data_IF_011931030667
#
_entry.id   IF_011931030667
#
_cell.length_a   1.000
_cell.length_b   1.000
_cell.length_c   1.000
_cell.angle_alpha   90.00
_cell.angle_beta   90.00
_cell.angle_gamma   90.00
#
_symmetry.space_group_name_H-M   'P 1'
#
loop_
_entity.id
_entity.type
_entity.pdbx_description
1 polymer ?
#
# COMPACT_ATOMS: atom_id res chain seq x y z
N UNK A 1 29.49 42.04 -43.00
CA UNK A 1 28.98 41.08 -43.28
C UNK A 1 28.84 39.91 -41.94
N UNK A 2 29.21 40.59 -41.03
CA UNK A 2 29.29 40.27 -39.37
C UNK A 2 28.21 40.37 -38.56
N UNK A 3 27.15 41.25 -38.78
CA UNK A 3 26.06 40.82 -37.76
C UNK A 3 24.97 39.74 -38.77
N UNK A 4 24.81 40.00 -39.93
CA UNK A 4 23.31 38.74 -39.65
C UNK A 4 23.97 37.28 -39.53
N UNK A 5 25.26 37.15 -39.45
CA UNK A 5 26.20 35.78 -38.66
C UNK A 5 25.34 35.48 -37.16
N UNK A 6 25.51 36.39 -36.23
CA UNK A 6 25.12 36.30 -35.02
C UNK A 6 23.99 36.53 -34.57
N UNK A 7 22.88 37.22 -35.42
CA UNK A 7 21.28 36.51 -35.27
C UNK A 7 21.00 35.59 -35.67
N UNK A 8 21.26 34.60 -36.89
CA UNK A 8 21.02 33.49 -37.16
C UNK A 8 21.47 32.33 -36.10
N UNK A 9 22.72 32.42 -35.03
CA UNK A 9 23.03 31.56 -34.33
C UNK A 9 22.53 31.97 -32.85
N UNK A 10 21.66 32.97 -32.35
CA UNK A 10 20.67 33.60 -31.48
C UNK A 10 19.74 32.63 -31.57
N UNK A 11 18.82 32.67 -32.61
CA UNK A 11 17.69 31.79 -33.43
C UNK A 11 17.81 30.26 -33.21
N UNK A 12 19.38 29.88 -33.82
CA UNK A 12 18.98 28.50 -33.89
C UNK A 12 19.53 27.57 -32.06
N UNK A 13 20.31 28.71 -31.23
CA UNK A 13 19.94 28.41 -30.01
C UNK A 13 18.66 28.42 -29.07
N UNK A 14 17.89 29.27 -29.16
CA UNK A 14 16.38 29.56 -28.70
C UNK A 14 15.54 28.72 -29.52
N UNK A 15 15.68 28.10 -30.40
CA UNK A 15 15.27 27.37 -30.96
C UNK A 15 15.08 25.77 -30.42
N UNK A 16 16.60 25.30 -30.37
CA UNK A 16 17.03 24.10 -29.35
C UNK A 16 16.53 24.07 -28.11
N UNK A 17 16.66 25.00 -27.27
CA UNK A 17 16.25 25.80 -25.94
C UNK A 17 14.88 25.05 -25.96
N UNK A 18 13.89 25.85 -26.78
CA UNK A 18 12.26 25.40 -27.32
C UNK A 18 12.34 23.85 -27.71
N UNK A 19 13.13 23.11 -28.25
CA UNK A 19 12.97 21.75 -28.60
C UNK A 19 13.27 21.22 -27.06
N UNK A 20 13.95 21.29 -26.26
CA UNK A 20 14.55 20.78 -25.18
C UNK A 20 13.29 20.69 -23.93
N UNK A 21 12.63 22.41 -23.96
CA UNK A 21 11.34 22.70 -23.07
C UNK A 21 9.96 21.57 -23.59
N UNK A 22 9.67 20.91 -24.58
CA UNK A 22 9.07 20.19 -25.03
C UNK A 22 8.80 19.22 -25.24
N UNK A 23 9.97 18.74 -24.83
CA UNK A 23 10.47 17.43 -24.55
C UNK A 23 10.07 16.52 -23.02
N UNK A 24 9.86 17.00 -22.25
CA UNK A 24 9.34 17.02 -20.67
C UNK A 24 8.02 16.48 -20.99
N UNK A 25 6.83 16.65 -21.86
CA UNK A 25 5.90 16.58 -22.30
C UNK A 25 5.68 14.68 -21.80
N UNK A 26 4.97 14.83 -20.17
CA UNK A 26 5.09 13.83 -19.45
C UNK A 26 4.03 12.65 -20.20
N UNK A 27 4.40 11.66 -20.31
CA UNK A 27 4.01 10.18 -21.23
C UNK A 27 2.67 10.18 -20.49
N UNK A 28 1.48 10.18 -20.81
CA UNK A 28 0.33 10.11 -20.32
C UNK A 28 0.11 8.76 -19.57
N UNK A 29 -0.28 8.16 -17.95
CA UNK A 29 0.12 6.85 -17.48
C UNK A 29 -0.64 5.90 -18.57
N UNK A 30 -0.06 4.51 -18.11
CA UNK A 30 -0.09 3.88 -18.48
C UNK A 30 -1.99 3.17 -18.91
N UNK A 31 -2.55 3.79 -20.25
CA UNK A 31 -4.32 2.66 -20.64
C UNK A 31 -3.85 1.46 -20.47
N UNK A 32 -4.52 0.35 -19.27
CA UNK A 32 -4.18 -0.92 -19.65
C UNK A 32 -5.31 -1.35 -20.14
N UNK A 33 -5.90 -1.94 -21.84
CA UNK A 33 -6.70 -2.12 -22.54
C UNK A 33 -7.06 -3.81 -21.42
N UNK A 34 -8.57 -3.62 -21.17
CA UNK A 34 -9.10 -5.43 -21.02
C UNK A 34 -8.85 -6.19 -21.46
N UNK A 35 -8.31 -7.19 -21.12
CA UNK A 35 -8.24 -8.54 -21.80
C UNK A 35 -6.62 -8.58 -22.14
N UNK A 36 -5.90 -7.76 -22.06
CA UNK A 36 -4.48 -7.62 -22.72
C UNK A 36 -3.62 -7.90 -20.69
N UNK A 37 -2.84 -8.85 -21.22
CA UNK A 37 -2.64 -8.99 -19.56
C UNK A 37 -1.19 -7.71 -19.32
N UNK A 38 -1.51 -7.39 -18.05
CA UNK A 38 -0.70 -6.52 -17.31
C UNK A 38 0.62 -6.61 -17.73
N UNK A 39 1.18 -5.41 -17.88
CA UNK A 39 2.67 -5.74 -18.09
C UNK A 39 3.04 -5.77 -15.79
N UNK A 40 4.73 -6.18 -15.84
CA UNK A 40 5.12 -6.52 -14.72
C UNK A 40 5.44 -4.86 -14.54
N UNK A 41 5.10 -4.58 -12.84
CA UNK A 41 5.69 -3.15 -12.19
C UNK A 41 7.09 -3.72 -11.70
N UNK A 42 8.16 -2.53 -11.98
CA UNK A 42 9.06 -2.32 -11.26
C UNK A 42 9.79 -1.14 -10.92
N UNK A 43 10.67 -0.93 -9.77
CA UNK A 43 11.05 0.53 -9.43
C UNK A 43 12.13 0.76 -10.16
N UNK A 44 12.20 2.10 -10.01
CA UNK A 44 12.90 2.97 -11.02
C UNK A 44 13.56 4.44 -10.61
N UNK A 45 14.80 4.41 -9.55
CA UNK A 45 14.92 5.20 -8.63
C UNK A 45 13.56 5.55 -7.80
N UNK A 46 12.57 6.86 -7.69
CA UNK A 46 11.77 6.67 -6.99
C UNK A 46 10.65 6.76 -7.32
N UNK A 47 10.70 6.27 -8.73
CA UNK A 47 9.31 5.56 -9.86
C UNK A 47 8.97 4.47 -9.45
N UNK A 48 7.92 4.29 -10.04
CA UNK A 48 7.23 2.71 -10.65
C UNK A 48 7.16 3.10 -11.89
N UNK A 49 7.26 1.91 -12.59
CA UNK A 49 7.37 1.90 -14.20
C UNK A 49 6.02 0.16 -14.24
N UNK A 50 4.96 0.08 -14.98
CA UNK A 50 4.25 -0.88 -15.46
C UNK A 50 4.93 -1.20 -16.95
N UNK A 51 5.48 -1.97 -17.17
CA UNK A 51 6.11 -2.08 -18.75
C UNK A 51 6.70 -1.17 -19.67
N UNK A 52 7.82 -0.23 -18.58
CA UNK A 52 8.77 0.75 -19.05
C UNK A 52 7.88 2.33 -18.88
N UNK A 53 6.92 2.07 -18.88
CA UNK A 53 5.95 3.33 -18.13
C UNK A 53 5.78 3.74 -16.99
N UNK A 54 6.16 5.32 -16.84
CA UNK A 54 5.14 6.10 -15.79
C UNK A 54 4.13 5.35 -15.27
N UNK A 55 4.41 4.71 -13.65
CA UNK A 55 3.33 3.70 -13.06
C UNK A 55 2.58 4.56 -11.70
N UNK A 56 1.67 5.41 -11.75
CA UNK A 56 1.33 6.13 -11.03
C UNK A 56 -0.09 5.16 -9.69
N UNK A 57 -0.16 4.57 -9.01
CA UNK A 57 -0.87 3.57 -7.84
C UNK A 57 -2.20 4.65 -7.61
N UNK A 58 -3.34 4.53 -8.27
CA UNK A 58 -4.59 4.71 -7.91
C UNK A 58 -5.35 3.62 -7.30
N UNK A 59 -5.51 3.24 -6.40
CA UNK A 59 -5.50 2.27 -5.65
C UNK A 59 -6.53 2.74 -4.64
N UNK A 60 -7.43 0.99 -4.39
CA UNK A 60 -8.19 1.10 -3.22
C UNK A 60 -8.00 -0.20 -2.45
N UNK A 61 -8.16 -0.08 -1.30
CA UNK A 61 -8.26 -1.26 -0.09
C UNK A 61 -9.68 -2.21 -0.27
N UNK A 62 -9.39 -3.38 -0.80
CA UNK A 62 -10.58 -4.18 -1.22
C UNK A 62 -11.04 -4.20 0.39
N UNK A 63 -12.12 -4.14 0.86
CA UNK A 63 -12.88 -4.09 2.31
C UNK A 63 -13.88 -5.25 1.95
N UNK A 64 -15.09 -5.92 1.74
CA UNK A 64 -16.03 -6.13 1.83
C UNK A 64 -16.81 -6.51 2.88
N UNK A 65 -17.68 -5.57 3.12
CA UNK A 65 -18.59 -5.97 4.38
C UNK A 65 -20.01 -6.72 3.75
N UNK A 66 -20.06 -7.89 4.26
CA UNK A 66 -20.91 -8.93 3.65
C UNK A 66 -21.40 -9.88 5.10
N UNK A 67 -22.42 -10.67 4.69
CA UNK A 67 -23.03 -11.21 5.93
C UNK A 67 -23.53 -10.87 7.00
N UNK A 68 -24.02 -11.64 7.68
CA UNK A 68 -24.81 -11.37 9.42
C UNK A 68 -23.72 -10.54 10.07
N UNK A 69 -22.63 -10.51 9.85
CA UNK A 69 -21.39 -9.37 11.02
C UNK A 69 -20.33 -8.77 9.51
N UNK A 70 -20.90 -7.50 8.98
CA UNK A 70 -19.87 -7.23 8.29
C UNK A 70 -18.83 -6.82 8.71
N UNK A 71 -18.65 -6.31 10.34
CA UNK A 71 -17.84 -5.76 10.55
C UNK A 71 -16.13 -6.86 10.83
N UNK A 72 -17.09 -8.24 11.06
CA UNK A 72 -16.25 -9.01 10.94
C UNK A 72 -15.68 -9.82 9.57
N UNK A 73 -16.71 -9.63 8.93
CA UNK A 73 -16.67 -10.29 7.33
C UNK A 73 -15.55 -10.17 6.56
N UNK A 74 -14.94 -8.63 6.78
CA UNK A 74 -14.20 -7.92 6.07
C UNK A 74 -12.64 -8.46 6.07
N UNK A 75 -12.33 -9.14 7.58
CA UNK A 75 -11.41 -10.12 7.62
C UNK A 75 -11.31 -11.35 7.37
N UNK A 76 -12.56 -12.17 7.08
CA UNK A 76 -13.09 -13.06 6.60
C UNK A 76 -13.11 -13.24 4.86
N UNK A 77 -12.86 -11.94 4.46
CA UNK A 77 -13.42 -12.02 3.10
C UNK A 77 -13.10 -13.07 1.87
N UNK A 78 -12.19 -13.75 2.10
CA UNK A 78 -12.03 -15.22 1.15
C UNK A 78 -12.24 -16.49 1.87
N UNK A 79 -12.27 -16.20 2.93
CA UNK A 79 -13.24 -17.57 3.74
C UNK A 79 -14.08 -18.35 3.16
N UNK A 80 -14.20 -19.14 3.75
CA UNK A 80 -15.60 -20.32 3.71
C UNK A 80 -16.40 -20.31 4.76
N UNK A 81 -16.48 -19.00 5.48
CA UNK A 81 -17.56 -18.79 6.75
C UNK A 81 -18.62 -18.42 6.19
N UNK A 82 -19.78 -19.86 6.43
CA UNK A 82 -21.16 -19.10 5.88
C UNK A 82 -21.55 -17.92 6.02
N UNK A 83 -21.75 -17.43 7.37
CA UNK A 83 -21.85 -15.83 7.80
C UNK A 83 -21.02 -15.04 6.70
N UNK A 84 -19.94 -15.00 6.37
CA UNK A 84 -19.43 -14.36 5.37
C UNK A 84 -19.47 -14.79 4.10
N UNK A 85 -20.02 -14.57 3.36
CA UNK A 85 -20.37 -15.49 1.83
C UNK A 85 -19.77 -15.28 0.87
N UNK A 86 -18.75 -15.73 0.10
CA UNK A 86 -18.28 -15.54 -1.29
C UNK A 86 -19.16 -15.31 -2.22
N UNK A 87 -18.99 -14.12 -2.40
CA UNK A 87 -20.23 -13.54 -3.66
C UNK A 87 -19.29 -12.88 -4.89
N UNK A 88 -19.04 -14.32 -5.90
CA UNK A 88 -18.43 -13.65 -6.97
C UNK A 88 -18.72 -12.39 -7.81
N UNK A 89 -20.00 -12.64 -8.01
CA UNK A 89 -20.87 -11.51 -9.11
C UNK A 89 -21.08 -10.16 -8.42
N UNK A 90 -21.11 -10.30 -7.23
CA UNK A 90 -21.20 -8.63 -6.31
C UNK A 90 -19.47 -8.37 -6.40
N UNK A 91 -17.97 -9.03 -6.46
CA UNK A 91 -16.93 -8.77 -6.15
C UNK A 91 -16.30 -8.33 -7.79
N UNK A 92 -17.10 -8.98 -8.70
CA UNK A 92 -17.00 -8.44 -10.16
C UNK A 92 -17.45 -7.15 -10.25
N UNK A 93 -18.77 -7.05 -9.81
CA UNK A 93 -19.42 -5.62 -9.89
C UNK A 93 -18.80 -4.61 -9.47
N UNK A 94 -17.74 -4.90 -7.91
CA UNK A 94 -17.27 -3.80 -7.42
C UNK A 94 -15.83 -3.26 -8.28
N UNK A 95 -15.40 -4.32 -8.62
CA UNK A 95 -13.91 -4.57 -9.44
C UNK A 95 -14.43 -3.65 -11.09
N UNK A 96 -15.65 -4.01 -11.51
CA UNK A 96 -15.89 -2.82 -13.22
C UNK A 96 -15.88 -1.90 -12.06
N UNK A 97 -16.77 -1.62 -11.30
CA UNK A 97 -17.16 0.16 -10.63
C UNK A 97 -16.10 0.43 -10.37
N UNK A 98 -15.05 -0.02 -9.59
CA UNK A 98 -13.39 0.78 -9.57
C UNK A 98 -12.62 0.92 -10.92
N UNK A 99 -12.73 0.30 -11.61
CA UNK A 99 -12.13 0.50 -13.12
C UNK A 99 -12.84 1.96 -13.40
N UNK A 100 -14.08 1.36 -13.50
CA UNK A 100 -14.79 3.00 -14.09
C UNK A 100 -15.01 4.58 -13.31
N UNK A 101 -14.35 4.47 -12.48
CA UNK A 101 -13.74 5.32 -11.88
C UNK A 101 -12.38 5.84 -11.57
N UNK A 102 -11.46 4.89 -12.37
CA UNK A 102 -10.43 5.22 -12.81
C UNK A 102 -9.21 4.56 -11.94
N UNK A 103 -9.49 3.82 -11.04
CA UNK A 103 -8.95 3.09 -10.08
C UNK A 103 -7.76 1.62 -10.93
N UNK A 104 -6.68 2.01 -10.93
CA UNK A 104 -5.74 0.81 -11.09
C UNK A 104 -5.30 -0.16 -10.10
N UNK A 105 -5.10 -0.66 -9.09
CA UNK A 105 -4.85 -1.09 -8.09
C UNK A 105 -5.78 -1.50 -7.14
N UNK A 106 -5.94 -2.77 -6.51
CA UNK A 106 -6.62 -3.12 -5.11
C UNK A 106 -5.54 -3.36 -4.56
N UNK A 107 -5.76 -3.09 -3.19
CA UNK A 107 -5.03 -3.70 -2.24
C UNK A 107 -5.82 -4.67 -1.63
N UNK A 108 -5.49 -6.18 -1.45
CA UNK A 108 -6.14 -7.01 -0.03
C UNK A 108 -5.57 -7.74 0.52
N UNK A 109 -6.11 -8.62 1.63
CA UNK A 109 -5.81 -8.51 2.90
C UNK A 109 -5.66 -10.15 2.71
N UNK A 110 -4.69 -10.51 3.29
CA UNK A 110 -4.42 -12.13 3.20
C UNK A 110 -4.53 -13.05 4.89
N UNK A 111 -5.77 -12.74 5.34
CA UNK A 111 -5.71 -13.05 6.73
C UNK A 111 -4.80 -14.43 6.93
N UNK A 112 -4.39 -13.96 8.51
CA UNK A 112 -3.62 -15.92 9.02
C UNK A 112 -4.44 -16.42 9.65
N UNK A 113 -5.72 -16.21 10.07
CA UNK A 113 -6.60 -17.32 10.14
C UNK A 113 -7.04 -17.84 9.22
N UNK A 114 -7.56 -17.08 8.28
CA UNK A 114 -7.98 -17.46 6.89
C UNK A 114 -7.30 -18.79 5.73
N UNK A 115 -5.65 -17.73 6.05
CA UNK A 115 -5.21 -18.42 4.68
C UNK A 115 -4.04 -19.91 5.73
N UNK A 116 -3.26 -19.26 6.72
CA UNK A 116 -2.51 -19.85 7.93
C UNK A 116 -3.01 -20.53 8.85
N UNK A 117 -4.88 -20.78 9.24
CA UNK A 117 -5.39 -21.72 9.77
C UNK A 117 -4.91 -21.67 11.03
N UNK A 118 -4.73 -20.35 11.57
CA UNK A 118 -4.16 -20.07 13.28
C UNK A 118 -3.40 -21.32 13.53
N UNK A 119 -2.75 -21.65 12.83
CA UNK A 119 -1.62 -22.93 13.18
C UNK A 119 -1.99 -24.62 13.37
N UNK A 120 -3.35 -24.67 12.86
CA UNK A 120 -4.20 -25.62 12.82
C UNK A 120 -3.55 -26.45 11.09
N UNK A 121 -2.74 -27.23 11.46
CA UNK A 121 -2.04 -28.08 9.77
C UNK A 121 -3.82 -28.84 9.37
N UNK A 122 -4.57 -29.37 9.78
CA UNK A 122 -5.77 -29.94 9.83
C UNK A 122 -6.78 -29.02 8.91
N UNK A 123 -6.26 -27.71 9.34
CA UNK A 123 -7.30 -26.32 8.29
C UNK A 123 -7.61 -26.64 6.98
N UNK A 124 -8.61 -26.82 6.31
CA UNK A 124 -8.99 -26.72 5.21
C UNK A 124 -9.08 -25.30 4.45
N UNK A 125 -7.74 -24.95 3.62
CA UNK A 125 -7.43 -23.33 3.07
C UNK A 125 -7.85 -23.33 1.69
N UNK A 126 -8.37 -24.88 0.94
CA UNK A 126 -8.59 -24.99 -0.35
C UNK A 126 -9.81 -23.60 -0.68
N UNK A 127 -10.67 -23.48 -0.15
CA UNK A 127 -11.79 -22.40 -0.57
C UNK A 127 -11.03 -20.96 -0.05
N UNK A 128 -10.29 -20.80 0.32
CA UNK A 128 -9.33 -19.00 0.41
C UNK A 128 -8.64 -19.10 -0.88
N UNK A 129 -7.83 -20.25 -0.72
CA UNK A 129 -6.86 -20.26 -2.20
C UNK A 129 -7.64 -20.12 -3.37
N UNK A 130 -9.05 -20.93 -3.72
CA UNK A 130 -9.38 -20.84 -4.98
C UNK A 130 -10.00 -19.26 -5.17
N UNK A 131 -10.66 -18.63 -4.23
CA UNK A 131 -11.30 -17.66 -4.03
C UNK A 131 -10.33 -16.30 -4.59
N UNK A 132 -8.72 -16.41 -3.58
CA UNK A 132 -7.96 -15.41 -3.98
C UNK A 132 -7.53 -15.37 -5.56
N UNK A 133 -7.63 -17.01 -5.89
CA UNK A 133 -7.24 -17.31 -7.39
C UNK A 133 -8.19 -16.23 -8.44
N UNK A 134 -9.23 -16.80 -8.17
CA UNK A 134 -10.60 -16.05 -9.13
C UNK A 134 -10.38 -14.63 -8.40
N UNK A 135 -10.40 -14.07 -8.12
CA UNK A 135 -10.03 -12.84 -7.62
C UNK A 135 -8.98 -11.56 -8.19
N UNK A 136 -7.67 -12.41 -8.19
CA UNK A 136 -6.83 -11.66 -8.38
C UNK A 136 -7.00 -11.94 -10.64
N UNK A 137 -7.67 -13.27 -11.03
CA UNK A 137 -7.72 -13.34 -12.39
C UNK A 137 -9.02 -12.48 -12.62
N UNK A 138 -9.98 -12.17 -12.11
CA UNK A 138 -11.24 -11.35 -12.64
C UNK A 138 -10.33 -9.95 -12.11
N UNK A 139 -9.73 -9.58 -11.12
CA UNK A 139 -9.02 -8.23 -11.37
C UNK A 139 -8.17 -7.99 -12.48
N UNK A 140 -7.57 -8.65 -12.70
CA UNK A 140 -6.54 -8.50 -14.03
C UNK A 140 -7.34 -8.51 -15.27
N UNK A 141 -7.94 -9.31 -15.26
CA UNK A 141 -9.14 -8.96 -16.58
C UNK A 141 -9.41 -8.28 -16.56
N UNK A 142 -9.49 -7.15 -15.71
CA UNK A 142 -10.12 -5.54 -15.88
C UNK A 142 -9.26 -4.53 -15.55
N UNK A 143 -8.20 -5.13 -15.91
CA UNK A 143 -7.08 -3.97 -15.76
C UNK A 143 -6.33 -3.38 -14.88
N UNK A 144 -6.62 -4.23 -13.05
CA UNK A 144 -6.90 -3.61 -11.91
C UNK A 144 -5.04 -5.10 -11.52
N UNK A 145 -4.36 -3.86 -11.35
CA UNK A 145 -3.21 -4.86 -10.25
C UNK A 145 -3.80 -4.60 -8.76
N UNK A 146 -3.34 -6.43 -8.57
CA UNK A 146 -3.40 -6.68 -7.23
C UNK A 146 -2.30 -6.61 -6.44
N UNK A 147 -2.84 -5.49 -5.37
CA UNK A 147 -0.95 -5.87 -3.76
C UNK A 147 -1.55 -6.61 -2.62
N UNK A 148 -1.50 -8.02 -3.18
CA UNK A 148 -1.58 -8.47 -1.65
C UNK A 148 -0.76 -8.50 -0.45
N UNK A 149 -1.41 -7.91 0.76
CA UNK A 149 -0.80 -8.39 2.12
C UNK A 149 -0.36 -9.51 2.31
N UNK A 150 0.65 -9.90 2.41
CA UNK A 150 0.79 -11.36 2.49
C UNK A 150 -0.05 -11.92 4.59
N UNK A 151 0.64 -11.12 5.19
CA UNK A 151 0.22 -11.22 6.77
C UNK A 151 -0.53 -10.17 6.90
N UNK A 152 -2.15 -10.25 7.95
CA UNK A 152 -2.66 -9.15 8.76
C UNK A 152 -3.31 -10.35 9.37
N UNK A 153 -3.49 -9.79 10.77
CA UNK A 153 -3.88 -11.10 12.13
C UNK A 153 -2.63 -11.71 12.34
N UNK A 154 -1.96 -11.56 12.26
CA UNK A 154 -0.87 -12.61 12.91
C UNK A 154 -0.77 -12.49 13.97
N UNK A 155 -0.81 -13.57 15.01
CA UNK A 155 -0.17 -13.76 16.34
C UNK A 155 0.49 -12.72 17.01
N UNK A 156 0.52 -11.81 17.89
CA UNK A 156 1.83 -10.81 18.39
C UNK A 156 2.75 -11.53 18.84
N UNK A 157 2.47 -12.63 19.78
CA UNK A 157 3.55 -12.83 20.37
C UNK A 157 4.09 -14.19 19.56
N UNK A 158 4.03 -14.51 18.22
CA UNK A 158 4.96 -15.44 17.43
C UNK A 158 5.47 -14.77 16.43
N UNK A 159 6.57 -13.75 16.57
CA UNK A 159 7.24 -12.97 16.43
C UNK A 159 8.87 -13.80 16.41
N UNK A 160 8.93 -14.34 17.33
CA UNK A 160 10.18 -15.91 17.23
C UNK A 160 10.28 -16.50 16.62
N UNK A 161 11.94 -16.46 16.21
CA UNK A 161 12.31 -17.22 15.11
C UNK A 161 11.68 -18.86 15.49
N UNK A 162 11.39 -19.46 16.12
CA UNK A 162 10.52 -20.41 16.61
C UNK A 162 9.57 -21.11 15.92
N UNK A 163 8.86 -19.60 15.31
CA UNK A 163 7.48 -19.42 14.88
C UNK A 163 7.70 -19.72 13.47
N UNK A 164 8.72 -18.94 12.45
CA UNK A 164 9.05 -18.98 11.57
C UNK A 164 8.27 -19.82 10.04
N UNK A 165 9.38 -20.86 10.50
CA UNK A 165 8.61 -22.05 9.93
C UNK A 165 7.42 -22.79 9.61
N UNK A 166 6.96 -22.63 11.13
CA UNK A 166 5.32 -22.86 11.30
C UNK A 166 4.42 -21.69 9.94
N UNK A 167 4.67 -20.20 10.36
CA UNK A 167 4.15 -19.38 9.49
C UNK A 167 4.06 -19.53 8.21
N UNK A 168 5.61 -19.70 7.98
CA UNK A 168 6.02 -19.90 6.14
C UNK A 168 5.54 -21.13 5.32
N UNK A 169 5.35 -22.20 6.20
CA UNK A 169 4.79 -23.37 5.88
C UNK A 169 3.11 -23.74 5.75
N UNK A 170 2.46 -23.14 6.56
CA UNK A 170 0.88 -23.25 6.77
C UNK A 170 -0.06 -21.90 5.83
N UNK A 171 1.16 -20.58 6.04
CA UNK A 171 0.29 -19.55 4.82
C UNK A 171 1.56 -19.19 4.15
N UNK A 172 2.62 -18.71 4.02
CA UNK A 172 3.30 -17.67 2.86
C UNK A 172 3.51 -18.34 1.79
N UNK A 173 4.58 -19.98 1.98
CA UNK A 173 4.84 -20.79 0.97
C UNK A 173 3.45 -20.80 0.04
N UNK A 174 2.11 -21.62 0.39
CA UNK A 174 0.96 -22.00 -0.82
C UNK A 174 0.13 -20.62 -1.35
N UNK A 175 0.53 -19.58 -0.46
CA UNK A 175 -0.07 -18.05 -0.78
C UNK A 175 1.04 -17.42 -2.44
N UNK A 176 2.17 -17.66 -1.75
CA UNK A 176 3.01 -16.73 -3.03
C UNK A 176 2.83 -17.67 -3.81
N UNK A 177 3.40 -18.94 -4.00
CA UNK A 177 3.30 -19.97 -4.86
C UNK A 177 1.79 -19.67 -6.01
N UNK A 178 0.86 -20.16 -5.13
CA UNK A 178 -0.34 -19.37 -6.27
C UNK A 178 -0.29 -18.49 -7.08
N UNK A 179 0.47 -17.84 -6.52
CA UNK A 179 0.45 -16.12 -7.60
C UNK A 179 1.94 -15.77 -7.98
N UNK A 180 3.18 -16.65 -7.63
CA UNK A 180 4.34 -16.08 -8.46
C UNK A 180 4.02 -16.70 -9.58
N UNK A 181 5.19 -15.27 -10.23
CA UNK A 181 4.62 -14.70 -11.65
C UNK A 181 3.70 -14.54 -12.24
N UNK A 182 2.78 -13.80 -11.62
CA UNK A 182 1.65 -13.29 -12.54
C UNK A 182 2.13 -11.62 -12.24
N UNK A 183 2.05 -11.29 -13.76
CA UNK A 183 2.52 -10.20 -13.74
C UNK A 183 1.31 -8.93 -13.11
N UNK A 184 0.19 -9.20 -13.19
CA UNK A 184 -0.68 -8.50 -12.94
C UNK A 184 -1.18 -8.24 -11.02
N UNK A 185 0.06 -9.08 -10.60
CA UNK A 185 0.24 -8.71 -9.02
C UNK A 185 1.25 -7.87 -9.10
N UNK A 186 1.64 -6.68 -8.57
CA UNK A 186 2.36 -5.41 -8.53
C UNK A 186 3.20 -5.86 -7.58
N UNK A 187 3.14 -6.31 -6.07
CA UNK A 187 4.16 -6.44 -5.07
C UNK A 187 3.80 -7.23 -4.71
N UNK A 188 4.60 -7.76 -3.39
CA UNK A 188 4.03 -7.98 -1.98
C UNK A 188 4.22 -7.05 -1.16
N UNK A 189 3.33 -6.78 -0.65
CA UNK A 189 3.15 -5.96 0.91
C UNK A 189 3.22 -7.21 2.19
N UNK A 190 4.36 -7.38 2.97
CA UNK A 190 4.78 -8.59 3.73
C UNK A 190 4.12 -8.60 4.81
N UNK A 191 3.68 -7.09 5.32
CA UNK A 191 3.00 -7.26 6.71
C UNK A 191 2.40 -6.25 6.60
N UNK A 192 0.71 -6.01 7.22
CA UNK A 192 0.04 -5.01 7.66
C UNK A 192 0.60 -4.53 8.96
N UNK A 193 1.25 -3.14 9.81
CA UNK A 193 1.21 -2.56 10.21
C UNK A 193 2.02 -3.24 11.36
N UNK A 194 3.06 -4.10 11.28
CA UNK A 194 4.05 -4.40 12.08
C UNK A 194 4.47 -3.52 13.12
N UNK A 195 4.94 -2.27 13.05
CA UNK A 195 4.77 -1.32 14.11
C UNK A 195 4.30 -0.84 15.19
N UNK A 196 2.77 -0.95 15.13
CA UNK A 196 1.71 -0.66 16.08
C UNK A 196 1.53 -2.18 16.73
N UNK A 197 1.26 -2.02 18.27
CA UNK A 197 0.42 -2.80 18.78
C UNK A 197 1.53 -3.65 19.51
N UNK A 198 1.63 -4.13 20.72
CA UNK A 198 2.33 -4.73 21.66
C UNK A 198 1.41 -5.59 22.43
N UNK A 199 1.15 -6.60 22.52
CA UNK A 199 0.43 -7.85 23.57
C UNK A 199 1.14 -7.74 25.14
N UNK A 200 2.60 -7.20 25.12
CA UNK A 200 3.04 -7.26 26.48
C UNK A 200 2.88 -6.11 27.06
N UNK A 201 2.99 -5.00 26.39
CA UNK A 201 3.05 -3.67 26.83
C UNK A 201 2.46 -2.54 25.84
N UNK A 202 1.07 -2.00 26.04
CA UNK A 202 0.15 -1.14 25.53
C UNK A 202 1.19 0.41 25.54
N UNK A 203 2.36 0.47 26.16
CA UNK A 203 3.09 1.45 25.15
C UNK A 203 3.82 1.72 24.14
N UNK A 204 4.29 0.43 23.98
CA UNK A 204 4.56 0.14 22.74
C UNK A 204 3.90 -0.20 21.11
N UNK A 205 2.78 0.61 21.72
CA UNK A 205 1.96 1.23 20.61
C UNK A 205 2.79 1.65 19.03
N UNK A 206 4.08 2.10 19.36
CA UNK A 206 4.57 2.67 18.23
C UNK A 206 6.04 2.27 18.80
N UNK A 207 7.16 2.52 17.93
CA UNK A 207 8.59 2.42 18.16
C UNK A 207 9.10 3.35 18.48
N UNK A 208 8.61 4.73 18.52
CA UNK A 208 9.32 5.61 18.75
C UNK A 208 9.26 7.13 19.81
N UNK A 209 8.10 5.59 20.68
CA UNK A 209 7.35 6.32 21.91
C UNK A 209 8.18 6.50 22.86
N UNK A 210 8.06 7.76 24.13
CA UNK A 210 8.83 7.93 25.19
C UNK A 210 9.52 7.00 26.15
N UNK A 211 8.70 5.04 25.76
CA UNK A 211 8.88 4.35 26.50
C UNK A 211 9.94 3.58 25.53
N UNK A 212 10.74 4.02 24.37
CA UNK A 212 11.18 3.12 23.54
C UNK A 212 12.20 1.98 23.94
N UNK A 213 12.89 2.33 25.10
CA UNK A 213 13.87 1.53 25.29
C UNK A 213 13.30 0.12 25.90
N UNK A 214 12.27 0.14 26.11
CA UNK A 214 11.56 -1.02 26.46
C UNK A 214 10.61 -1.75 25.14
N UNK A 215 10.07 -0.97 24.20
CA UNK A 215 9.99 -1.40 22.78
C UNK A 215 10.94 -1.65 21.90
N UNK A 216 12.25 -1.39 22.23
CA UNK A 216 13.38 -1.80 21.01
C UNK A 216 13.23 -3.11 20.93
N UNK A 217 13.64 -4.04 22.00
CA UNK A 217 13.52 -5.41 21.49
C UNK A 217 12.47 -6.17 20.62
N UNK A 218 11.03 -5.44 20.91
CA UNK A 218 9.85 -5.95 20.25
C UNK A 218 9.94 -5.82 18.68
N UNK A 219 10.61 -3.83 18.44
CA UNK A 219 10.88 -3.67 17.44
C UNK A 219 11.74 -4.91 16.56
N UNK A 220 13.15 -4.68 17.10
CA UNK A 220 13.65 -5.95 16.79
C UNK A 220 13.65 -6.79 16.48
N UNK A 221 12.91 -7.89 17.07
CA UNK A 221 12.35 -9.01 16.82
C UNK A 221 11.27 -8.98 15.44
N UNK A 222 10.58 -8.12 15.22
CA UNK A 222 9.34 -7.86 14.44
C UNK A 222 10.19 -7.77 13.07
N UNK A 223 11.17 -7.00 12.94
CA UNK A 223 12.01 -6.59 12.12
C UNK A 223 12.97 -7.83 11.84
N UNK A 224 13.86 -8.31 12.28
CA UNK A 224 13.87 -9.87 12.04
C UNK A 224 12.79 -10.82 11.56
N UNK A 225 11.70 -10.76 12.07
CA UNK A 225 10.69 -11.90 11.43
C UNK A 225 10.43 -11.25 9.86
N UNK A 226 10.30 -10.26 10.48
CA UNK A 226 10.47 -8.75 8.17
C UNK A 226 11.21 -9.74 7.51
N UNK A 227 12.50 -9.64 7.77
CA UNK A 227 13.27 -10.06 7.45
C UNK A 227 13.46 -11.47 6.85
N UNK A 228 13.34 -12.17 7.20
CA UNK A 228 12.74 -13.54 6.74
C UNK A 228 12.09 -13.90 6.04
N UNK A 229 10.57 -13.25 6.17
CA UNK A 229 9.65 -12.90 5.75
C UNK A 229 9.95 -12.38 4.42
N UNK A 230 10.87 -11.70 4.30
CA UNK A 230 11.25 -10.92 3.11
C UNK A 230 12.06 -12.02 2.09
N UNK A 231 12.97 -12.95 2.73
CA UNK A 231 14.07 -14.14 1.85
C UNK A 231 13.85 -14.95 1.50
N UNK A 232 12.19 -15.75 2.19
CA UNK A 232 11.46 -16.70 1.58
C UNK A 232 10.63 -16.41 0.33
N UNK A 233 9.68 -14.54 0.27
CA UNK A 233 9.32 -14.29 -0.70
C UNK A 233 10.03 -14.12 -1.82
N UNK A 234 10.74 -13.25 -1.67
CA UNK A 234 11.95 -13.22 -2.61
C UNK A 234 12.18 -14.70 -3.11
N UNK A 235 12.72 -16.00 -2.56
CA UNK A 235 12.96 -17.15 -3.07
C UNK A 235 11.67 -17.60 -3.97
N UNK A 236 10.61 -17.62 -3.35
CA UNK A 236 9.28 -17.92 -4.00
C UNK A 236 9.13 -17.27 -5.72
N UNK A 237 9.28 -15.94 -5.11
CA UNK A 237 8.71 -14.98 -6.74
C UNK A 237 9.96 -14.13 -6.75
N UNK A 238 11.24 -14.69 -7.60
CA UNK A 238 12.49 -13.50 -7.62
C UNK A 238 11.81 -12.56 -8.55
N UNK A 239 12.16 -11.46 -8.17
CA UNK A 239 12.22 -9.85 -9.33
C UNK A 239 10.90 -9.36 -8.82
N UNK A 240 9.78 -9.95 -8.15
CA UNK A 240 8.84 -9.69 -7.76
C UNK A 240 9.06 -8.27 -6.51
N UNK A 241 8.13 -7.01 -6.74
CA UNK A 241 8.39 -5.69 -5.59
C UNK A 241 8.03 -6.01 -4.34
N UNK A 242 8.90 -5.93 -3.17
CA UNK A 242 8.46 -6.42 -1.60
C UNK A 242 8.61 -4.87 -0.82
N UNK A 243 7.56 -4.97 -0.10
CA UNK A 243 7.19 -3.61 0.66
C UNK A 243 6.36 -4.16 2.05
N UNK A 244 6.42 -3.13 2.93
CA UNK A 244 5.83 -3.82 3.94
C UNK A 244 4.72 -2.35 4.64
N UNK A 245 3.45 -2.56 4.76
CA UNK A 245 2.58 -1.54 5.25
C UNK A 245 2.66 -1.25 6.48
N UNK A 246 3.64 -0.25 6.64
CA UNK A 246 3.94 0.40 7.93
C UNK A 246 2.91 1.46 8.05
N UNK A 247 2.54 1.50 9.68
CA UNK A 247 1.39 2.38 10.09
C UNK A 247 1.96 3.98 10.26
N UNK A 248 3.43 4.15 10.28
CA UNK A 248 3.89 5.31 10.15
C UNK A 248 4.67 5.02 9.43
N UNK A 249 5.10 6.10 8.50
CA UNK A 249 6.47 6.71 7.69
C UNK A 249 8.04 6.37 8.68
N UNK A 250 7.77 7.52 9.62
CA UNK A 250 9.08 7.10 10.17
C UNK A 250 9.72 6.03 10.67
N UNK A 251 8.95 4.52 11.20
CA UNK A 251 9.68 3.38 10.66
C UNK A 251 9.83 3.03 10.06
N UNK A 252 10.73 3.59 9.18
CA UNK A 252 11.53 3.03 8.09
C UNK A 252 13.08 3.85 8.13
N UNK A 253 13.16 4.34 9.53
CA UNK A 253 14.68 5.46 9.84
C UNK A 253 14.64 5.31 11.53
N UNK A 254 13.42 5.03 11.67
CA UNK A 254 13.32 4.61 13.50
C UNK A 254 13.51 3.43 13.92
N UNK A 255 14.08 2.30 15.02
CA UNK A 255 14.96 3.40 15.70
C UNK A 255 16.10 3.50 15.05
N UNK A 256 16.92 4.76 14.85
CA UNK A 256 18.07 4.82 14.37
C UNK A 256 19.36 3.89 14.66
N UNK A 257 19.05 3.37 16.03
CA UNK A 257 20.58 2.24 16.91
C UNK A 257 20.39 1.34 16.22
N UNK A 258 19.06 0.84 15.70
CA UNK A 258 18.75 -0.72 15.02
C UNK A 258 19.96 -1.15 14.08
N UNK A 259 20.04 -2.49 14.24
CA UNK A 259 21.53 -3.05 13.15
C UNK A 259 20.77 -3.13 12.10
N UNK A 260 19.22 -3.43 12.09
CA UNK A 260 18.69 -3.62 10.47
C UNK A 260 17.53 -2.69 10.88
N UNK A 261 17.34 -2.17 9.40
CA UNK A 261 16.58 -0.89 9.25
C UNK A 261 15.54 -1.46 8.35
N UNK A 262 14.29 -1.27 8.64
CA UNK A 262 12.91 -1.24 7.74
C UNK A 262 13.08 -0.85 6.31
N UNK A 263 13.65 0.27 6.26
CA UNK A 263 14.10 0.60 4.59
C UNK A 263 14.76 -0.27 4.18
N UNK A 264 15.71 -0.71 4.98
CA UNK A 264 16.60 -1.78 3.83
C UNK A 264 16.12 -2.94 2.92
N UNK A 265 14.49 -3.45 4.02
CA UNK A 265 14.01 -4.83 3.77
C UNK A 265 13.45 -4.59 2.36
N UNK A 266 12.89 -3.29 2.08
CA UNK A 266 11.89 -3.06 1.16
C UNK A 266 12.55 -2.61 -0.43
N UNK A 267 11.53 -2.75 -1.72
CA UNK A 267 11.95 -2.17 -2.72
C UNK A 267 11.35 -1.17 -3.28
N UNK A 268 10.43 -0.63 -2.63
CA UNK A 268 9.59 0.85 -2.16
C UNK A 268 8.74 0.81 -0.76
N UNK A 269 8.71 2.16 -0.27
CA UNK A 269 8.25 2.21 0.49
C UNK A 269 6.82 2.73 0.39
N UNK A 270 6.18 1.90 1.64
CA UNK A 270 4.38 2.44 2.35
C UNK A 270 4.38 2.48 2.95
N UNK A 271 3.43 3.38 3.35
CA UNK A 271 2.53 3.84 4.85
C UNK A 271 0.94 4.09 4.54
N UNK A 272 1.23 4.15 6.18
CA UNK A 272 -0.43 4.62 6.16
C UNK A 272 -0.88 5.95 6.99
N UNK A 273 -1.53 6.61 6.08
CA UNK A 273 -1.79 8.05 6.37
C UNK A 273 -3.07 8.24 7.39
N UNK A 274 -3.88 8.30 8.54
CA UNK A 274 -5.10 8.42 8.82
C UNK A 274 -5.05 9.95 9.80
N UNK A 275 -5.84 11.22 9.18
CA UNK A 275 -5.77 12.20 9.46
C UNK A 275 -6.87 12.43 10.48
N UNK A 276 -6.91 12.02 12.14
CA UNK A 276 -7.63 12.20 12.88
C UNK A 276 -7.91 13.45 13.53
N UNK A 277 -7.66 14.37 13.17
CA UNK A 277 -7.68 16.14 13.66
C UNK A 277 -9.18 16.15 14.45
N UNK A 278 -9.85 15.38 13.76
CA UNK A 278 -11.73 15.45 14.22
C UNK A 278 -11.32 14.99 15.65
N UNK A 279 -11.12 14.05 15.72
CA UNK A 279 -11.17 13.27 17.42
C UNK A 279 -9.79 13.99 18.48
N UNK A 280 -10.40 14.72 19.40
CA UNK A 280 -9.91 15.89 20.39
C UNK A 280 -8.96 14.60 21.50
N UNK A 281 -8.49 13.95 21.05
CA UNK A 281 -8.16 12.73 22.04
C UNK A 281 -6.55 12.75 22.19
N UNK A 282 -6.03 14.13 21.38
CA UNK A 282 -4.61 14.15 21.69
C UNK A 282 -3.61 13.23 21.68
N UNK A 283 -4.67 12.10 21.67
CA UNK A 283 -3.65 11.01 21.71
C UNK A 283 -2.54 9.89 20.43
N UNK A 284 -3.20 10.77 19.49
CA UNK A 284 -2.52 10.84 17.90
C UNK A 284 -1.87 11.74 17.50
N UNK A 285 -2.11 12.73 17.78
CA UNK A 285 -1.16 14.02 17.15
C UNK A 285 -0.09 13.99 17.52
N UNK A 286 0.28 13.68 18.91
CA UNK A 286 1.95 13.54 19.39
C UNK A 286 2.63 12.56 18.65
N UNK A 287 2.36 11.78 18.83
CA UNK A 287 2.86 10.17 18.78
C UNK A 287 3.14 9.52 17.09
N UNK A 288 2.61 9.93 16.70
CA UNK A 288 1.92 9.23 15.32
C UNK A 288 2.49 9.86 14.01
N UNK A 289 1.91 11.23 14.00
CA UNK A 289 2.84 11.47 12.99
C UNK A 289 3.57 13.24 13.81
N UNK A 290 3.14 14.16 12.87
CA UNK A 290 4.72 15.17 13.32
C UNK A 290 3.92 16.61 13.58
N UNK A 291 2.34 16.02 13.78
CA UNK A 291 1.74 17.23 15.28
C UNK A 291 1.34 18.59 14.43
N UNK A 292 1.54 18.71 12.72
CA UNK A 292 1.27 19.76 12.59
C UNK A 292 -0.10 19.79 11.41
N UNK A 293 -0.53 18.74 11.70
CA UNK A 293 -1.75 18.57 10.93
C UNK A 293 -2.01 18.15 9.12
N UNK A 294 -3.13 17.51 8.98
CA UNK A 294 -3.12 17.50 7.27
C UNK A 294 -3.35 18.62 6.67
N UNK A 295 -2.44 19.41 5.39
CA UNK A 295 -1.93 18.21 4.85
C UNK A 295 -0.42 17.82 5.59
N UNK A 296 -0.14 19.07 6.10
CA UNK A 296 1.29 19.01 6.27
C UNK A 296 2.09 18.34 6.87
N UNK A 297 1.73 16.95 7.98
CA UNK A 297 1.59 15.92 8.41
C UNK A 297 2.34 14.90 6.94
N UNK A 298 1.48 14.81 5.89
CA UNK A 298 1.62 13.91 4.83
C UNK A 298 2.40 13.95 4.07
N UNK A 299 2.74 15.57 3.72
CA UNK A 299 3.54 16.11 3.36
C UNK A 299 5.09 15.40 3.48
N UNK A 300 5.06 15.87 4.83
CA UNK A 300 5.84 15.48 5.54
C UNK A 300 6.87 14.30 5.27
N UNK A 301 6.32 13.28 5.65
CA UNK A 301 6.11 11.75 5.82
C UNK A 301 6.46 11.12 4.27
N UNK A 302 6.10 11.95 2.84
CA UNK A 302 6.43 11.75 2.03
C UNK A 302 7.75 12.23 1.37
N UNK A 303 8.26 13.40 1.96
CA UNK A 303 9.67 14.34 1.91
C UNK A 303 10.49 13.59 2.88
N UNK A 304 10.43 13.02 4.07
CA UNK A 304 11.30 12.12 4.83
C UNK A 304 11.76 11.14 4.52
N UNK A 305 10.88 9.80 4.16
CA UNK A 305 10.84 8.71 3.06
C UNK A 305 11.94 9.07 2.01
N UNK A 306 11.72 9.90 0.83
CA UNK A 306 12.11 10.54 0.08
C UNK A 306 13.70 10.90 -0.09
N UNK A 307 14.28 11.42 1.20
CA UNK A 307 15.27 11.82 1.81
C UNK A 307 16.25 10.88 2.35
N UNK A 308 15.62 9.76 2.41
CA UNK A 308 16.54 8.29 2.51
C UNK A 308 17.65 8.06 1.86
N UNK A 309 18.62 7.42 1.74
CA UNK A 309 19.73 7.20 0.95
C UNK A 309 19.49 6.45 -0.47
N UNK A 310 18.60 5.62 -0.36
CA UNK A 310 17.62 4.40 -1.04
C UNK A 310 17.37 4.76 -2.52
N UNK A 311 17.09 6.47 -2.99
CA UNK A 311 15.92 6.09 -4.04
C UNK A 311 14.77 5.52 -3.71
N UNK A 312 13.88 5.12 -3.48
CA UNK A 312 12.68 4.19 -3.24
C UNK A 312 11.25 4.74 -4.01
N UNK A 313 10.53 4.45 -4.27
CA UNK A 313 9.17 5.33 -5.03
C UNK A 313 8.28 5.17 -3.60
N UNK A 314 7.71 6.10 -3.40
CA UNK A 314 7.05 6.34 -2.01
C UNK A 314 5.40 6.06 -2.25
N UNK A 315 4.40 4.70 -2.03
CA UNK A 315 3.25 4.52 -1.79
C UNK A 315 2.47 4.91 -0.81
N UNK A 316 1.20 5.90 -0.79
CA UNK A 316 0.78 6.00 1.04
C UNK A 316 -0.93 4.07 0.62
N UNK A 317 -0.21 3.97 0.93
CA UNK A 317 -1.13 2.11 0.76
C UNK A 317 -2.19 2.07 1.77
N UNK A 318 -2.43 3.14 2.51
CA UNK A 318 -3.67 3.02 3.24
C UNK A 318 -4.09 4.89 3.37
N UNK A 319 -5.28 5.34 2.93
CA UNK A 319 -5.34 6.88 3.16
C UNK A 319 -6.16 7.17 3.24
N UNK A 320 -7.07 7.38 4.17
CA UNK A 320 -8.66 7.53 5.34
C UNK A 320 -8.77 8.64 6.45
N UNK A 321 -10.23 9.07 6.12
CA UNK A 321 -10.52 10.25 7.09
C UNK A 321 -11.70 9.75 7.69
N UNK A 322 -11.94 9.29 9.42
CA UNK A 322 -12.43 9.33 9.75
C UNK A 322 -14.07 9.87 9.56
N UNK A 323 -14.92 9.55 9.65
CA UNK A 323 -16.50 9.91 9.71
C UNK A 323 -16.98 9.70 10.69
N UNK A 324 -16.57 8.75 11.82
CA UNK A 324 -17.76 8.29 12.52
C UNK A 324 -18.39 9.67 13.60
N UNK A 325 -19.60 9.09 14.33
CA UNK A 325 -20.04 10.16 15.44
C UNK A 325 -19.10 10.66 16.46
N UNK A 326 -18.62 11.60 16.53
CA UNK A 326 -18.21 12.82 17.08
C UNK A 326 -16.19 13.19 16.43
N UNK A 327 -16.47 12.74 15.06
CA UNK A 327 -15.41 13.20 13.79
C UNK A 327 -16.35 14.53 13.26
N UNK A 328 -14.88 15.87 13.40
CA UNK A 328 -15.54 16.79 13.03
C UNK A 328 -15.64 17.04 11.59
N UNK A 329 -15.21 16.09 10.82
CA UNK A 329 -15.63 16.14 9.37
C UNK A 329 -16.41 15.65 8.92
N UNK A 330 -17.77 16.16 8.13
CA UNK A 330 -18.42 15.87 7.56
C UNK A 330 -17.99 15.04 5.75
N UNK A 331 -19.09 14.13 5.50
CA UNK A 331 -18.76 13.86 4.45
C UNK A 331 -18.46 14.49 3.13
N UNK A 332 -19.04 15.59 3.08
CA UNK A 332 -18.67 16.82 2.16
C UNK A 332 -17.11 16.82 2.45
N UNK A 333 -16.48 17.41 3.26
CA UNK A 333 -15.32 17.13 4.14
C UNK A 333 -14.66 16.20 3.25
N UNK A 334 -14.49 14.70 3.00
CA UNK A 334 -13.70 13.89 2.52
C UNK A 334 -13.60 13.95 1.44
N UNK A 335 -14.76 14.32 0.30
CA UNK A 335 -13.96 14.32 -1.33
C UNK A 335 -13.40 15.70 -1.21
N UNK A 336 -13.11 16.52 -0.33
CA UNK A 336 -12.28 17.97 -0.68
C UNK A 336 -10.68 17.30 -0.38
N UNK A 337 -10.98 17.01 1.09
CA UNK A 337 -9.57 16.41 1.61
C UNK A 337 -8.99 14.89 1.11
N UNK A 338 -9.38 14.34 0.15
CA UNK A 338 -9.09 12.97 -0.31
C UNK A 338 -8.72 13.78 -1.37
N UNK A 339 -8.70 14.56 -2.72
CA UNK A 339 -8.33 15.78 -3.39
C UNK A 339 -7.13 16.48 -2.74
N UNK A 340 -7.08 16.89 -2.04
CA UNK A 340 -5.81 17.66 -1.10
C UNK A 340 -4.89 16.24 -1.17
N UNK A 341 -5.24 15.69 -0.66
CA UNK A 341 -4.14 14.18 -0.41
C UNK A 341 -3.38 14.13 -1.58
N UNK A 342 -4.20 13.51 -2.51
CA UNK A 342 -4.07 13.20 -4.22
C UNK A 342 -2.72 14.23 -4.40
N UNK A 343 -3.44 16.16 -4.56
CA UNK A 343 -2.56 16.81 -5.03
C UNK A 343 -1.30 16.66 -4.06
N UNK A 344 -1.34 16.67 -2.73
CA UNK A 344 -0.41 16.52 -2.28
C UNK A 344 0.95 15.17 -2.53
N UNK A 345 0.17 13.95 -2.21
CA UNK A 345 1.04 13.08 -2.69
C UNK A 345 1.63 12.91 -4.04
N UNK A 346 1.28 13.89 -5.12
CA UNK A 346 1.86 14.24 -6.60
C UNK A 346 2.44 15.04 -6.75
N UNK A 347 2.53 16.50 -5.87
CA UNK A 347 3.21 17.60 -5.76
C UNK A 347 4.65 17.15 -5.12
N UNK A 348 4.95 16.16 -3.81
CA UNK A 348 6.02 16.05 -3.48
C UNK A 348 6.90 14.60 -4.00
N UNK A 349 5.94 14.30 -5.28
CA UNK A 349 6.26 13.45 -6.19
C UNK A 349 6.29 11.89 -5.56
N UNK A 350 5.63 11.32 -4.81
CA UNK A 350 5.20 9.89 -4.47
C UNK A 350 4.62 9.39 -5.55
N UNK A 351 4.64 7.56 -5.60
CA UNK A 351 4.02 7.31 -6.80
C UNK A 351 2.63 6.47 -6.64
N UNK A 352 1.79 7.21 -5.56
CA UNK A 352 0.65 6.52 -5.83
C UNK A 352 0.22 6.72 -4.66
N UNK A 353 -1.22 6.79 -4.26
CA UNK A 353 -2.09 6.54 -3.04
C UNK A 353 -2.84 5.31 -3.34
N UNK A 354 -3.47 4.36 -2.22
CA UNK A 354 -4.27 3.35 -1.89
C UNK A 354 -5.61 3.95 -0.34
N UNK A 355 -6.86 4.03 -1.60
CA UNK A 355 -7.61 4.71 -0.01
C UNK A 355 -8.11 3.75 0.40
N UNK A 356 -8.43 3.99 1.77
CA UNK A 356 -9.09 2.93 2.74
C UNK A 356 -10.96 3.00 2.75
N UNK A 357 -10.67 2.13 2.65
CA UNK A 357 -11.90 1.61 2.58
C UNK A 357 -13.67 2.48 2.09
N UNK A 358 -14.06 1.80 1.42
CA UNK A 358 -15.32 2.06 0.63
C UNK A 358 -16.53 2.08 1.12
N UNK A 359 -16.39 1.70 2.50
CA UNK A 359 -17.67 1.59 3.06
C UNK A 359 -19.34 2.42 3.45
N UNK A 360 -18.63 3.49 2.37
CA UNK A 360 -19.46 4.75 2.58
C UNK A 360 -19.96 5.49 1.61
N UNK A 361 -19.66 4.64 0.09
CA UNK A 361 -20.30 5.67 -1.17
C UNK A 361 -18.94 5.72 -2.09
N UNK A 362 -18.07 4.75 -2.36
CA UNK A 362 -17.18 4.79 -2.95
C UNK A 362 -16.91 6.20 -4.58
N UNK A 363 -18.40 6.45 -5.17
CA UNK A 363 -18.96 6.94 -6.40
C UNK A 363 -18.49 8.51 -5.88
N UNK A 364 -19.30 9.06 -4.33
CA UNK A 364 -19.31 10.09 -3.99
C UNK A 364 -17.47 10.52 -3.71
N UNK A 365 -16.90 9.61 -3.17
CA UNK A 365 -15.29 9.72 -2.75
C UNK A 365 -14.42 10.07 -4.18
N UNK A 366 -14.70 8.97 -4.86
CA UNK A 366 -13.79 9.09 -5.97
C UNK A 366 -14.10 9.69 -7.04
N UNK A 367 -15.33 9.47 -7.33
CA UNK A 367 -16.17 10.20 -8.52
C UNK A 367 -15.53 10.69 -9.62
N UNK A 368 -14.53 11.88 -9.46
CA UNK A 368 -13.98 12.11 -10.14
C UNK A 368 -12.26 12.50 -10.36
N UNK A 369 -11.98 11.70 -8.85
CA UNK A 369 -10.68 11.90 -8.24
C UNK A 369 -9.35 11.31 -9.18
N UNK A 370 -9.45 10.02 -9.70
CA UNK A 370 -9.17 9.33 -10.33
C UNK A 370 -9.13 9.73 -12.20
N UNK A 371 -10.24 10.53 -12.52
CA UNK A 371 -10.82 10.43 -13.43
C UNK A 371 -9.34 11.74 -14.38
N UNK A 372 -9.28 11.04 -15.55
CA UNK A 372 -8.44 12.05 -16.87
C UNK A 372 -8.89 13.15 -17.20
#
# INVERSE_FOLDING_TARGET
>A
MDRARTTLNRLLCLCALAAWLLAGCGQAPAHVDPGVPLPPVTADGTRLLAGGRPFEVRGVNFVRLTGADPARCWMFQFGADPRCPWEPAAIEADLDRYRALGVNTVRVFLNYYVFGGNDDPAYDKGPAMAHLDDFVTAANARGLYVLPVLLIEYPQDRFGPEHYERAFELHVRPVVRLLAGRPGVLGWDLFNEPDIGSPVDERCWDWDNADFPLCFPLAEERMRFIAALREEVARLDPGKLLTVGMAFAKSYFEPAEAELRMADLVDFYTFHYYDDEPYDSGRYRQHWYYGQGFPDDLRRAITELKALELDRPVVVTELGFPTDPGSRRQHADLRRDTRVALQTVREEGAAGMVLWSFQNSPDELLGDLFAR
#
